data_IF_399629394159
#
_entry.id   IF_399629394159
#
_cell.length_a   1.000
_cell.length_b   1.000
_cell.length_c   1.000
_cell.angle_alpha   90.00
_cell.angle_beta   90.00
_cell.angle_gamma   90.00
#
_symmetry.space_group_name_H-M   'P 1'
#
loop_
_entity.id
_entity.type
_entity.pdbx_description
1 polymer ?
#
# COMPACT_ATOMS: atom_id res chain seq x y z
N UNK A 1 23.26 7.69 3.51
CA UNK A 1 22.00 8.05 4.37
C UNK A 1 21.10 7.40 3.67
N UNK A 2 21.02 6.15 5.22
CA UNK A 2 19.60 5.18 5.05
C UNK A 2 18.56 6.04 4.97
N UNK A 3 17.06 5.86 3.78
CA UNK A 3 16.18 6.76 4.50
C UNK A 3 15.37 5.62 5.84
N UNK A 4 15.19 6.73 6.70
CA UNK A 4 14.64 6.05 7.71
C UNK A 4 12.70 5.62 7.73
N UNK A 5 12.72 4.42 7.63
CA UNK A 5 11.52 3.86 6.79
C UNK A 5 11.00 3.86 8.94
N UNK A 6 10.57 4.13 10.05
CA UNK A 6 11.19 3.82 11.16
C UNK A 6 9.64 3.46 11.68
N UNK A 7 8.74 4.52 11.83
CA UNK A 7 7.72 4.29 12.97
C UNK A 7 6.49 4.59 12.44
N UNK A 8 6.25 5.47 11.39
CA UNK A 8 4.35 5.64 10.98
C UNK A 8 3.94 4.78 9.96
N UNK A 9 3.30 3.74 10.10
CA UNK A 9 2.02 3.46 9.09
C UNK A 9 1.65 4.90 8.64
N UNK A 10 1.84 5.05 6.70
CA UNK A 10 1.14 6.35 6.21
C UNK A 10 -0.08 6.34 6.08
N UNK A 11 -0.78 4.93 5.95
CA UNK A 11 -1.76 5.41 5.66
C UNK A 11 -2.68 3.85 6.74
N UNK A 12 -3.78 4.24 7.27
CA UNK A 12 -5.18 3.08 8.06
C UNK A 12 -5.72 2.39 6.96
N UNK A 13 -6.29 1.99 6.75
CA UNK A 13 -7.13 1.12 6.12
C UNK A 13 -8.45 0.53 6.82
N UNK A 14 -9.40 1.51 7.28
CA UNK A 14 -10.66 1.21 8.17
C UNK A 14 -11.54 0.46 7.25
N UNK A 15 -13.20 -0.02 7.80
CA UNK A 15 -13.85 -0.24 7.98
C UNK A 15 -14.72 -1.03 6.41
N UNK A 16 -14.29 0.43 5.59
CA UNK A 16 -15.06 0.89 4.48
C UNK A 16 -13.54 0.61 3.31
N UNK A 17 -12.75 -0.07 3.92
CA UNK A 17 -11.80 -0.85 3.06
C UNK A 17 -11.10 0.17 2.20
N UNK A 18 -10.30 0.11 1.22
CA UNK A 18 -9.67 1.03 -0.20
C UNK A 18 -10.82 1.77 -0.42
N UNK A 19 -10.88 3.02 -0.23
CA UNK A 19 -11.55 4.01 -0.78
C UNK A 19 -11.18 4.81 -1.54
N UNK A 20 -11.54 5.56 -3.01
CA UNK A 20 -11.06 6.46 -3.89
C UNK A 20 -10.03 7.79 -3.32
N UNK A 21 -10.65 8.18 -2.23
CA UNK A 21 -9.73 8.73 -1.35
C UNK A 21 -8.42 8.26 -0.59
N UNK A 22 -8.75 7.29 -0.12
CA UNK A 22 -7.29 6.46 -0.11
C UNK A 22 -6.44 5.91 -0.98
N UNK A 23 -7.18 5.65 -2.01
CA UNK A 23 -6.37 5.70 -3.21
C UNK A 23 -5.22 6.74 -3.80
N UNK A 24 -6.04 7.80 -3.80
CA UNK A 24 -5.34 9.09 -4.12
C UNK A 24 -4.70 10.04 -3.58
N UNK A 25 -4.64 9.73 -2.25
CA UNK A 25 -3.78 9.80 -1.33
C UNK A 25 -2.69 9.04 -1.01
N UNK A 26 -2.92 7.65 -1.29
CA UNK A 26 -1.77 6.25 -1.65
C UNK A 26 -1.14 7.13 -2.63
N UNK A 27 -1.47 6.96 -3.55
CA UNK A 27 -0.62 7.36 -4.68
C UNK A 27 0.52 8.92 -4.63
N UNK A 28 -0.19 9.89 -4.19
CA UNK A 28 0.78 11.18 -3.89
C UNK A 28 1.87 10.56 -3.04
N UNK A 29 1.04 9.92 -2.41
CA UNK A 29 2.92 9.70 -1.66
C UNK A 29 3.48 8.82 -1.65
N UNK A 30 2.92 7.49 -2.30
CA UNK A 30 3.88 6.96 -3.02
C UNK A 30 4.72 7.93 -4.40
N UNK A 31 4.75 8.07 -5.18
CA UNK A 31 4.99 9.66 -5.81
C UNK A 31 6.20 10.27 -5.06
N UNK A 32 5.72 10.95 -3.78
CA UNK A 32 6.75 12.00 -3.12
C UNK A 32 7.84 10.79 -2.42
N UNK A 33 7.35 9.58 -1.96
CA UNK A 33 8.40 9.15 -0.90
C UNK A 33 9.08 7.96 -1.51
N UNK A 34 8.72 7.30 -3.06
CA UNK A 34 8.96 6.30 -3.71
C UNK A 34 8.29 5.07 -2.63
N UNK A 35 7.75 5.28 -1.75
CA UNK A 35 7.88 3.79 -0.84
C UNK A 35 6.95 4.61 0.38
N UNK A 36 5.70 3.33 0.74
CA UNK A 36 5.04 3.49 1.94
C UNK A 36 4.65 2.60 2.18
N UNK A 37 3.85 2.35 3.88
CA UNK A 37 3.54 1.35 4.62
C UNK A 37 2.36 1.98 4.73
N UNK A 38 0.96 0.54 4.71
CA UNK A 38 -0.09 0.88 4.81
C UNK A 38 -0.91 -0.64 6.12
N UNK A 39 -0.72 -0.17 6.95
CA UNK A 39 -1.95 -0.64 8.05
C UNK A 39 -3.33 -0.96 7.40
N UNK A 40 -3.75 -2.05 7.64
CA UNK A 40 -5.14 -2.78 7.71
C UNK A 40 -5.83 -2.97 9.37
N UNK A 41 -6.74 -2.29 9.53
CA UNK A 41 -7.13 -1.90 10.82
C UNK A 41 -7.40 -3.35 10.92
N UNK A 42 -8.15 -3.80 11.77
CA UNK A 42 -8.62 -5.51 12.48
C UNK A 42 -10.28 -5.52 12.17
N UNK A 43 -11.03 -4.28 12.10
CA UNK A 43 -12.11 -3.90 11.40
C UNK A 43 -12.62 -3.68 10.22
N UNK A 44 -11.37 -3.98 9.47
CA UNK A 44 -11.48 -3.95 7.55
C UNK A 44 -11.67 -5.36 7.39
N UNK A 45 -10.58 -6.36 8.20
CA UNK A 45 -10.64 -7.74 8.00
C UNK A 45 -11.96 -8.57 8.06
N UNK A 46 -12.82 -7.71 9.03
CA UNK A 46 -14.50 -8.42 9.05
C UNK A 46 -15.13 -8.42 8.10
N UNK A 47 -14.86 -7.49 6.51
CA UNK A 47 -15.50 -7.11 5.64
C UNK A 47 -15.01 -7.55 4.29
N UNK A 48 -13.56 -7.97 4.32
CA UNK A 48 -13.28 -8.36 3.43
C UNK A 48 -11.67 -8.94 3.44
N UNK A 49 -11.15 -10.01 2.47
CA UNK A 49 -9.77 -11.02 2.63
C UNK A 49 -8.91 -9.92 2.46
N UNK A 50 -7.96 -9.64 3.25
CA UNK A 50 -6.09 -9.06 3.27
C UNK A 50 -5.61 -9.02 2.09
N UNK A 51 -5.74 -9.98 1.57
CA UNK A 51 -5.23 -10.16 -0.17
C UNK A 51 -5.78 -9.43 -0.95
N UNK A 52 -7.37 -9.51 -0.78
CA UNK A 52 -7.78 -8.63 -2.22
C UNK A 52 -7.67 -7.26 -1.79
N UNK A 53 -8.06 -6.67 -0.97
CA UNK A 53 -7.38 -5.44 -0.41
C UNK A 53 -5.81 -4.89 -0.58
N UNK A 54 -4.96 -5.86 -0.63
CA UNK A 54 -3.47 -5.49 -1.27
C UNK A 54 -3.73 -5.68 -3.01
N UNK A 55 -3.90 -6.76 -3.60
CA UNK A 55 -4.51 -6.46 -4.84
C UNK A 55 -5.22 -5.76 -5.85
N UNK A 56 -6.02 -5.21 -5.01
CA UNK A 56 -7.06 -3.59 -5.42
C UNK A 56 -6.43 -2.98 -5.10
N UNK A 57 -5.13 -2.50 -4.47
CA UNK A 57 -4.19 -1.24 -4.05
C UNK A 57 -3.49 -1.46 -4.86
N UNK A 58 -2.55 -2.49 -5.29
CA UNK A 58 -1.50 -2.45 -6.25
C UNK A 58 -1.91 -2.32 -7.72
N UNK A 59 -2.92 -2.61 -8.20
CA UNK A 59 -3.78 -2.37 -9.58
C UNK A 59 -3.81 -1.13 -9.26
N UNK A 60 -4.53 -0.33 -8.37
CA UNK A 60 -5.01 1.09 -8.53
C UNK A 60 -4.04 2.15 -8.50
N UNK A 61 -2.62 1.74 -8.18
CA UNK A 61 -1.69 2.50 -7.67
C UNK A 61 -0.12 2.23 -8.62
N UNK A 62 -0.67 1.25 -8.96
CA UNK A 62 0.51 0.35 -10.41
C UNK A 62 1.84 0.36 -9.57
N UNK A 63 1.36 -0.17 -8.08
CA UNK A 63 2.97 -0.08 -7.28
C UNK A 63 3.10 -1.95 -7.37
N UNK A 64 3.96 -2.02 -6.41
CA UNK A 64 4.70 -3.41 -6.66
C UNK A 64 4.72 -3.50 -4.59
N UNK A 65 4.46 -5.12 -4.49
CA UNK A 65 4.39 -5.55 -3.04
C UNK A 65 5.56 -5.55 -2.65
N UNK A 66 6.30 -5.17 -1.15
CA UNK A 66 7.59 -5.39 -0.82
C UNK A 66 7.64 -6.18 0.18
N UNK A 67 6.96 -6.12 0.79
CA UNK A 67 6.63 -7.42 1.74
C UNK A 67 5.29 -7.38 2.67
N UNK A 68 4.83 -7.78 3.47
CA UNK A 68 3.47 -7.94 4.43
C UNK A 68 3.71 -8.55 5.82
N UNK A 69 3.40 -8.09 6.39
CA UNK A 69 3.83 -8.26 8.03
C UNK A 69 2.40 -8.10 8.61
N UNK A 70 1.49 -8.82 9.17
CA UNK A 70 0.82 -9.61 10.25
C UNK A 70 -0.44 -8.27 9.45
N UNK A 71 -0.92 -7.54 10.07
CA UNK A 71 -1.82 -6.66 9.32
C UNK A 71 -1.39 -5.21 8.57
N UNK A 72 -0.15 -5.30 8.69
CA UNK A 72 0.75 -3.97 7.93
C UNK A 72 1.11 -4.69 6.10
N UNK A 73 1.44 -4.06 5.61
CA UNK A 73 2.28 -4.16 3.69
C UNK A 73 2.89 -3.06 3.46
N UNK A 74 3.88 -3.45 2.89
CA UNK A 74 4.80 -2.08 2.30
C UNK A 74 4.98 -2.41 0.67
N UNK A 75 4.31 -1.24 -0.06
CA UNK A 75 4.70 -0.70 -1.24
C UNK A 75 5.63 -0.22 -1.49
N UNK A 76 6.04 -0.28 -2.87
CA UNK A 76 6.80 0.75 -3.82
C UNK A 76 6.41 0.90 -5.18
N UNK A 77 6.79 2.34 -5.48
CA UNK A 77 6.08 2.77 -7.16
C UNK A 77 6.87 1.82 -7.86
N UNK A 78 6.18 0.86 -8.70
CA UNK A 78 6.60 -0.14 -9.80
C UNK A 78 7.17 1.06 -10.87
N UNK A 79 8.64 0.85 -10.63
CA UNK A 79 9.17 1.88 -12.25
C UNK A 79 8.91 0.46 -12.92
N UNK A 80 8.05 0.75 -13.99
CA UNK A 80 8.11 -0.03 -15.35
C UNK A 80 9.50 -1.02 -15.37
N UNK A 81 9.46 -1.97 -15.42
CA UNK A 81 11.05 -2.69 -15.28
C UNK A 81 10.15 -3.07 -17.42
N UNK A 82 10.71 -1.75 -17.92
CA UNK A 82 10.82 -2.51 -19.49
C UNK A 82 10.84 -4.27 -19.73
N UNK A 83 9.51 -4.55 -19.67
CA UNK A 83 9.56 -6.30 -19.96
C UNK A 83 10.37 -6.37 -21.57
N UNK A 84 11.84 -6.59 -21.23
CA UNK A 84 12.49 -6.84 -21.94
C UNK A 84 12.85 -8.48 -21.82
N UNK A 85 12.99 -9.57 -23.32
CA UNK A 85 13.09 -10.50 -22.93
C UNK A 85 11.99 -11.47 -23.30
#
# INVERSE_FOLDING_TARGET
MKPDYTDKAFLRIGKNGLTEGAVREISIQLKKRGVIRIKILKSAMSTGNKDDLIKKCLQSTKAELISSIGNTFTIRYKKAQAKGD
#
